data_IF_194205890523
#
_entry.id   IF_194205890523
#
_cell.length_a   1.000
_cell.length_b   1.000
_cell.length_c   1.000
_cell.angle_alpha   90.00
_cell.angle_beta   90.00
_cell.angle_gamma   90.00
#
_symmetry.space_group_name_H-M   'P 1'
#
loop_
_entity.id
_entity.type
_entity.pdbx_description
1 polymer ?
#
# COMPACT_ATOMS: atom_id res chain seq x y z
N UNK A 1 -5.98 -24.23 -27.75
CA UNK A 1 -5.57 -22.37 -27.44
C UNK A 1 -5.20 -21.85 -26.40
N UNK A 2 -3.83 -21.78 -26.07
CA UNK A 2 -3.97 -21.49 -24.82
C UNK A 2 -4.15 -19.95 -24.01
N UNK A 3 -4.94 -20.04 -23.06
CA UNK A 3 -5.11 -18.30 -22.75
C UNK A 3 -3.75 -18.07 -21.73
N UNK A 4 -2.95 -17.25 -22.19
CA UNK A 4 -2.07 -16.63 -21.94
C UNK A 4 -2.61 -15.48 -20.65
N UNK A 5 -2.51 -16.25 -19.24
CA UNK A 5 -2.88 -15.25 -17.97
C UNK A 5 -1.51 -14.55 -17.71
N UNK A 6 -1.36 -13.19 -17.73
CA UNK A 6 0.06 -12.76 -17.19
C UNK A 6 -0.47 -11.99 -15.47
N UNK A 7 -0.05 -13.26 -14.59
CA UNK A 7 0.58 -12.97 -13.37
C UNK A 7 1.97 -12.52 -12.99
N UNK A 8 2.57 -11.47 -12.17
CA UNK A 8 3.55 -11.04 -11.95
C UNK A 8 3.99 -11.95 -10.40
N UNK A 9 4.49 -12.93 -10.45
CA UNK A 9 5.36 -13.50 -9.31
C UNK A 9 6.19 -12.84 -9.19
N UNK A 10 6.58 -12.55 -7.54
CA UNK A 10 7.63 -12.15 -7.35
C UNK A 10 8.85 -13.51 -6.39
N UNK A 11 9.57 -13.78 -7.11
CA UNK A 11 10.71 -14.50 -6.87
C UNK A 11 12.03 -13.78 -6.02
N UNK A 12 13.06 -14.75 -6.03
CA UNK A 12 14.27 -14.02 -4.75
C UNK A 12 14.83 -12.75 -5.46
N UNK A 13 15.11 -11.81 -4.77
CA UNK A 13 15.82 -11.59 -3.39
C UNK A 13 15.86 -10.44 -2.72
N UNK A 14 16.37 -10.00 -1.54
CA UNK A 14 16.66 -9.32 -0.23
C UNK A 14 16.04 -7.90 -0.83
N UNK A 15 15.16 -7.86 0.54
CA UNK A 15 15.17 -7.08 1.68
C UNK A 15 14.79 -5.64 1.24
N UNK A 16 13.91 -4.78 1.59
CA UNK A 16 13.79 -3.45 1.57
C UNK A 16 12.83 -3.04 2.68
N UNK A 17 14.19 -2.59 4.00
CA UNK A 17 13.73 -2.35 5.36
C UNK A 17 13.63 -0.46 4.94
N UNK A 18 13.03 0.07 4.88
CA UNK A 18 13.10 1.70 5.10
C UNK A 18 14.25 2.01 6.04
N UNK A 19 14.96 3.26 5.55
CA UNK A 19 15.87 4.10 6.19
C UNK A 19 15.93 5.11 6.09
N UNK A 20 14.62 5.97 6.71
CA UNK A 20 14.58 7.47 6.85
C UNK A 20 15.76 7.99 7.39
N UNK A 21 16.37 8.91 7.62
CA UNK A 21 17.64 9.23 8.69
C UNK A 21 18.86 8.63 9.55
N UNK A 22 19.35 9.13 9.43
CA UNK A 22 20.59 8.31 9.86
C UNK A 22 20.86 8.09 11.43
N UNK A 23 20.86 7.13 12.27
CA UNK A 23 21.06 6.95 13.77
C UNK A 23 22.25 6.33 13.52
N UNK A 24 23.64 6.66 13.65
CA UNK A 24 24.88 5.54 13.93
C UNK A 24 24.51 5.13 14.95
N UNK A 25 24.75 4.21 15.58
CA UNK A 25 25.00 3.72 17.33
C UNK A 25 25.10 2.44 17.37
N UNK A 26 26.60 2.09 16.75
CA UNK A 26 27.37 1.11 17.39
C UNK A 26 27.90 0.69 18.61
N UNK A 27 28.11 0.12 19.35
CA UNK A 27 28.73 -0.24 20.58
C UNK A 27 28.20 -0.83 21.87
N UNK A 28 28.21 -1.92 21.75
CA UNK A 28 28.59 -2.85 23.51
C UNK A 28 28.95 -4.59 22.92
N UNK A 29 30.13 -4.86 23.29
CA UNK A 29 30.62 -5.99 23.44
C UNK A 29 30.60 -7.13 24.55
N UNK A 30 29.99 -7.93 24.46
CA UNK A 30 30.44 -8.71 25.22
C UNK A 30 30.50 -10.04 24.94
N UNK A 31 31.53 -11.09 25.60
CA UNK A 31 32.24 -12.13 24.23
C UNK A 31 31.25 -13.27 25.11
N UNK A 32 32.12 -14.30 23.74
CA UNK A 32 31.08 -15.81 24.11
C UNK A 32 30.01 -16.37 23.42
N UNK A 33 29.53 -17.10 22.74
CA UNK A 33 28.39 -18.03 22.13
C UNK A 33 27.57 -16.78 21.58
N UNK A 34 28.00 -16.58 20.25
CA UNK A 34 27.10 -16.25 19.50
C UNK A 34 26.29 -17.71 18.82
N UNK A 35 25.18 -18.05 19.79
CA UNK A 35 24.07 -18.13 19.43
C UNK A 35 23.33 -17.87 17.65
N UNK A 36 23.98 -17.87 16.40
CA UNK A 36 23.19 -17.69 15.17
C UNK A 36 22.40 -18.05 15.00
N UNK A 37 20.92 -17.69 15.96
CA UNK A 37 19.67 -17.66 15.09
C UNK A 37 19.51 -17.80 13.95
N UNK A 38 20.04 -18.56 12.67
CA UNK A 38 19.58 -18.22 11.17
C UNK A 38 18.59 -17.25 10.81
N UNK A 39 18.67 -16.47 10.62
CA UNK A 39 17.29 -16.16 9.76
C UNK A 39 17.04 -15.89 8.25
N UNK A 40 17.11 -17.61 8.17
CA UNK A 40 17.51 -18.21 6.66
C UNK A 40 15.78 -18.75 6.78
N UNK A 41 15.16 -18.52 8.16
CA UNK A 41 13.79 -19.50 7.68
C UNK A 41 12.08 -18.09 7.69
N UNK A 42 12.86 -17.24 7.67
CA UNK A 42 11.39 -16.61 6.74
C UNK A 42 10.99 -17.12 5.90
N UNK A 43 10.04 -18.15 5.74
CA UNK A 43 9.23 -18.52 5.25
C UNK A 43 8.23 -18.31 3.88
N UNK A 44 9.48 -17.52 3.12
CA UNK A 44 9.08 -16.69 1.31
C UNK A 44 8.45 -17.78 0.96
N UNK A 45 6.68 -17.07 0.61
CA UNK A 45 6.01 -18.14 -0.07
C UNK A 45 6.29 -18.38 -1.35
N UNK A 46 6.86 -19.62 -1.60
CA UNK A 46 7.09 -19.87 -2.85
C UNK A 46 5.51 -19.73 -3.72
N UNK A 47 5.63 -18.95 -4.67
CA UNK A 47 4.27 -19.21 -5.83
C UNK A 47 4.52 -19.64 -7.08
N UNK A 48 5.78 -20.61 -7.82
CA UNK A 48 5.68 -20.43 -8.87
C UNK A 48 5.24 -21.71 -9.26
N UNK A 49 4.83 -22.66 -8.46
CA UNK A 49 3.92 -23.63 -8.64
C UNK A 49 2.16 -23.74 -8.89
N UNK A 50 1.75 -22.26 -7.96
CA UNK A 50 0.31 -22.05 -7.54
C UNK A 50 -0.33 -21.74 -9.55
N UNK A 51 -1.42 -22.81 -9.55
CA UNK A 51 -2.23 -22.39 -10.69
C UNK A 51 -2.71 -20.96 -11.06
N UNK A 52 -3.43 -20.62 -11.59
CA UNK A 52 -4.28 -19.66 -11.95
C UNK A 52 -5.23 -19.18 -10.80
N UNK A 53 -5.85 -20.24 -10.81
CA UNK A 53 -6.83 -20.91 -10.19
C UNK A 53 -6.42 -20.55 -8.41
N UNK A 54 -5.27 -21.14 -8.02
CA UNK A 54 -4.78 -21.00 -6.57
C UNK A 54 -4.48 -19.29 -6.37
N UNK A 55 -3.85 -19.13 -7.46
CA UNK A 55 -3.63 -17.19 -6.84
C UNK A 55 -4.87 -16.82 -7.03
N UNK A 56 -5.70 -16.93 -7.37
CA UNK A 56 -7.14 -15.92 -7.81
C UNK A 56 -7.75 -16.47 -6.28
N UNK A 57 -7.97 -17.46 -5.93
CA UNK A 57 -8.12 -18.25 -4.16
C UNK A 57 -7.49 -17.46 -3.71
N UNK A 58 -6.08 -17.08 -3.79
CA UNK A 58 -5.41 -17.28 -2.59
C UNK A 58 -5.35 -15.29 -1.97
N UNK A 59 -5.12 -14.61 -3.56
CA UNK A 59 -5.12 -13.04 -3.67
C UNK A 59 -6.71 -12.78 -3.25
N UNK A 60 -7.55 -13.42 -3.66
CA UNK A 60 -8.86 -13.48 -3.81
C UNK A 60 -9.78 -12.44 -5.01
N UNK A 61 -8.55 -12.73 -5.75
CA UNK A 61 -9.04 -11.34 -7.09
C UNK A 61 -10.48 -12.08 -7.58
N UNK A 62 -10.95 -10.84 -7.52
CA UNK A 62 -12.45 -10.89 -8.61
C UNK A 62 -11.99 -11.03 -10.01
N UNK A 63 -12.59 -11.67 -10.83
CA UNK A 63 -12.47 -12.18 -12.37
C UNK A 63 -13.62 -10.87 -12.65
N UNK A 64 -13.13 -10.29 -13.97
CA UNK A 64 -13.98 -9.91 -14.62
C UNK A 64 -15.03 -10.45 -15.58
N UNK A 65 -15.81 -9.77 -16.02
CA UNK A 65 -17.31 -10.13 -16.52
C UNK A 65 -16.88 -10.12 -18.37
N UNK A 66 -15.62 -9.42 -18.43
CA UNK A 66 -14.85 -9.52 -19.60
C UNK A 66 -13.61 -9.93 -20.04
N UNK A 67 -13.15 -10.71 -20.56
CA UNK A 67 -11.84 -11.45 -20.95
C UNK A 67 -10.73 -9.97 -21.33
N UNK A 68 -9.70 -10.03 -20.93
CA UNK A 68 -8.86 -8.68 -21.74
C UNK A 68 -8.74 -8.67 -23.07
N UNK A 69 -8.81 -9.63 -23.40
CA UNK A 69 -8.65 -10.07 -25.07
C UNK A 69 -10.03 -10.13 -25.79
N UNK A 70 -11.09 -9.38 -25.20
CA UNK A 70 -12.28 -9.13 -25.63
C UNK A 70 -12.41 -7.81 -25.46
N UNK A 71 -11.21 -7.11 -24.93
CA UNK A 71 -11.39 -5.41 -24.09
C UNK A 71 -11.01 -4.79 -25.94
N UNK A 72 -11.88 -3.71 -25.72
CA UNK A 72 -11.80 -2.55 -27.09
C UNK A 72 -10.49 -2.24 -27.40
N UNK A 73 -9.71 -2.02 -28.31
CA UNK A 73 -8.11 -2.04 -28.53
C UNK A 73 -7.27 -3.02 -27.85
N UNK A 74 -7.49 -3.79 -27.60
CA UNK A 74 -6.81 -5.05 -27.22
C UNK A 74 -6.08 -5.82 -28.50
N UNK A 75 -4.97 -6.30 -28.39
CA UNK A 75 -4.24 -7.15 -29.07
C UNK A 75 -2.99 -7.45 -28.46
N UNK A 76 -2.66 -9.15 -29.08
CA UNK A 76 -1.79 -9.84 -27.98
C UNK A 76 -0.14 -8.82 -28.42
N UNK A 77 0.42 -8.98 -27.35
CA UNK A 77 2.02 -8.46 -27.03
C UNK A 77 3.00 -8.42 -27.71
N UNK A 78 3.37 -7.54 -28.19
CA UNK A 78 4.88 -8.29 -28.77
C UNK A 78 6.54 -7.45 -28.41
N UNK A 79 6.03 -6.50 -27.66
CA UNK A 79 7.02 -5.15 -27.42
C UNK A 79 6.73 -4.88 -25.95
N UNK A 80 7.77 -5.40 -24.42
CA UNK A 80 6.89 -4.83 -22.97
C UNK A 80 8.47 -4.44 -22.88
N UNK A 81 8.12 -3.31 -22.34
CA UNK A 81 9.45 -2.38 -21.27
C UNK A 81 8.98 -2.74 -20.00
N UNK A 82 10.12 -2.79 -19.06
CA UNK A 82 9.89 -3.12 -17.75
C UNK A 82 11.39 -2.58 -16.75
N UNK A 83 10.87 -2.07 -15.97
CA UNK A 83 11.42 -1.74 -14.92
C UNK A 83 12.33 -2.98 -14.25
N UNK A 84 13.20 -2.94 -13.98
CA UNK A 84 14.51 -3.35 -13.43
C UNK A 84 14.75 -2.52 -12.28
N UNK A 85 13.83 -2.57 -11.19
CA UNK A 85 14.41 -1.81 -9.81
C UNK A 85 15.44 -2.51 -8.86
N UNK A 86 16.25 -2.20 -8.51
CA UNK A 86 16.92 -2.92 -7.30
C UNK A 86 18.34 -1.69 -7.31
N UNK A 87 18.96 -2.23 -5.93
CA UNK A 87 20.07 -1.67 -5.69
C UNK A 87 21.25 -2.24 -5.84
N UNK A 88 21.29 -3.22 -6.26
CA UNK A 88 22.38 -3.95 -7.04
C UNK A 88 22.85 -3.57 -8.44
N UNK A 89 24.25 -4.11 -8.97
CA UNK A 89 24.98 -3.90 -10.05
C UNK A 89 23.78 -3.96 -11.46
N UNK A 90 23.44 -3.30 -12.55
CA UNK A 90 22.47 -3.41 -13.66
C UNK A 90 22.28 -4.62 -14.12
N UNK A 91 23.57 -5.42 -14.09
CA UNK A 91 23.81 -6.95 -14.72
C UNK A 91 23.41 -7.87 -13.65
N UNK A 92 23.03 -7.81 -12.36
CA UNK A 92 22.60 -8.69 -11.69
C UNK A 92 20.96 -8.43 -11.20
N UNK A 93 20.12 -7.91 -12.30
CA UNK A 93 18.54 -7.25 -11.97
C UNK A 93 17.89 -8.13 -12.66
N UNK A 94 18.18 -9.09 -13.68
CA UNK A 94 17.67 -9.77 -14.72
C UNK A 94 16.77 -11.07 -14.49
N UNK A 95 16.97 -11.51 -13.34
CA UNK A 95 16.16 -12.51 -12.76
C UNK A 95 14.75 -12.96 -13.00
N UNK A 96 13.97 -11.64 -12.84
CA UNK A 96 12.41 -11.24 -13.17
C UNK A 96 12.53 -11.49 -14.34
N UNK A 97 13.13 -11.03 -15.35
CA UNK A 97 13.10 -10.88 -16.75
C UNK A 97 13.22 -12.41 -17.38
N UNK A 98 13.79 -13.16 -16.98
CA UNK A 98 13.99 -14.98 -17.03
C UNK A 98 12.66 -15.46 -17.17
N UNK A 99 12.31 -15.34 -15.76
CA UNK A 99 10.64 -15.21 -15.63
C UNK A 99 9.78 -15.01 -16.49
N UNK A 100 10.22 -14.22 -17.05
CA UNK A 100 8.74 -13.39 -17.82
C UNK A 100 9.36 -14.11 -19.28
N UNK A 101 10.52 -13.97 -19.45
CA UNK A 101 10.62 -14.78 -20.99
C UNK A 101 10.08 -16.50 -20.95
N UNK A 102 10.04 -17.02 -19.99
CA UNK A 102 9.74 -18.48 -19.55
C UNK A 102 8.42 -17.96 -19.52
N UNK A 103 7.43 -17.63 -19.03
CA UNK A 103 6.17 -17.61 -18.81
C UNK A 103 5.50 -16.53 -20.12
N UNK A 104 5.93 -16.24 -20.91
CA UNK A 104 5.36 -15.58 -22.57
C UNK A 104 6.25 -15.96 -23.69
N UNK A 105 6.50 -16.56 -23.97
CA UNK A 105 7.75 -16.84 -24.99
C UNK A 105 6.87 -16.42 -26.05
N UNK A 106 7.90 -15.49 -27.17
CA UNK A 106 8.04 -14.33 -28.63
C UNK A 106 7.16 -13.32 -27.78
N UNK A 107 7.75 -12.92 -26.88
CA UNK A 107 7.51 -11.31 -26.49
C UNK A 107 8.54 -10.81 -26.16
N UNK A 108 9.30 -10.14 -27.30
CA UNK A 108 10.51 -9.11 -26.83
C UNK A 108 10.26 -8.02 -25.53
N UNK A 109 11.00 -8.81 -24.72
CA UNK A 109 11.37 -7.62 -23.06
C UNK A 109 11.97 -7.26 -23.09
N UNK A 110 11.87 -5.43 -22.89
CA UNK A 110 13.15 -4.41 -23.05
C UNK A 110 13.11 -3.84 -21.46
N UNK A 111 14.29 -4.28 -20.86
CA UNK A 111 14.28 -4.00 -19.68
C UNK A 111 15.01 -2.31 -19.22
N UNK A 112 14.60 -1.96 -18.35
CA UNK A 112 14.93 -0.41 -18.44
C UNK A 112 15.61 -0.34 -16.45
N UNK A 113 15.97 0.69 -16.61
CA UNK A 113 16.59 1.21 -15.01
C UNK A 113 15.69 2.02 -14.48
N UNK A 114 14.54 2.58 -14.89
CA UNK A 114 13.64 3.63 -14.36
C UNK A 114 12.78 4.24 -15.74
N UNK A 115 11.97 5.33 -15.68
CA UNK A 115 11.30 6.27 -16.25
C UNK A 115 12.43 6.97 -17.26
N UNK A 116 13.36 7.73 -16.80
CA UNK A 116 14.24 8.23 -17.58
C UNK A 116 15.51 7.71 -18.30
N UNK A 117 15.95 6.46 -18.12
CA UNK A 117 16.20 5.50 -18.94
C UNK A 117 15.45 5.23 -20.01
N UNK A 118 14.15 4.54 -19.82
CA UNK A 118 13.68 4.23 -20.99
C UNK A 118 13.58 5.34 -21.60
N UNK A 119 13.16 6.80 -21.12
CA UNK A 119 12.86 7.94 -21.95
C UNK A 119 14.27 8.44 -22.84
N UNK A 120 15.11 8.53 -22.41
CA UNK A 120 16.33 8.57 -23.00
C UNK A 120 16.70 7.63 -24.27
N UNK A 121 16.31 6.48 -24.06
CA UNK A 121 16.84 5.42 -25.12
C UNK A 121 15.11 5.37 -25.87
N UNK A 122 14.30 6.08 -25.90
CA UNK A 122 13.37 6.19 -27.06
C UNK A 122 12.54 4.58 -26.48
N UNK A 123 12.75 4.25 -25.68
CA UNK A 123 12.37 2.65 -25.79
C UNK A 123 10.06 2.43 -25.60
N UNK A 124 9.64 3.45 -25.46
CA UNK A 124 8.43 3.58 -25.14
C UNK A 124 7.81 3.91 -26.29
N UNK A 125 8.51 4.46 -27.44
CA UNK A 125 7.90 5.25 -28.88
C UNK A 125 7.21 3.72 -29.63
N UNK A 126 7.56 2.65 -29.38
CA UNK A 126 7.33 1.50 -30.17
C UNK A 126 6.52 0.52 -29.02
N UNK A 127 6.34 1.31 -27.72
CA UNK A 127 6.09 -0.22 -26.80
C UNK A 127 5.04 -0.47 -26.73
N UNK A 128 4.11 -1.74 -26.13
CA UNK A 128 2.89 -2.10 -26.17
C UNK A 128 2.03 -2.20 -24.97
N UNK A 129 3.08 -2.24 -24.11
CA UNK A 129 3.29 -2.49 -22.37
C UNK A 129 3.95 -1.79 -22.02
N UNK A 130 3.76 -1.29 -20.81
CA UNK A 130 4.85 -1.55 -19.63
C UNK A 130 4.61 -1.81 -18.36
N UNK A 131 5.90 -2.04 -17.54
CA UNK A 131 5.75 -3.08 -16.28
C UNK A 131 6.32 -2.19 -15.22
N UNK A 132 5.51 -1.71 -14.28
CA UNK A 132 6.55 -0.68 -13.23
C UNK A 132 7.11 0.64 -12.95
N UNK A 133 7.00 0.61 -14.16
CA UNK A 133 7.23 2.16 -14.92
C UNK A 133 6.19 3.13 -14.54
N UNK A 134 4.88 2.57 -13.69
CA UNK A 134 3.91 3.77 -13.56
C UNK A 134 3.30 4.25 -14.59
N UNK A 135 2.70 5.34 -13.95
CA UNK A 135 1.24 6.29 -15.40
C UNK A 135 1.16 7.77 -14.99
N UNK A 136 2.27 8.10 -14.56
CA UNK A 136 2.42 9.80 -14.42
C UNK A 136 2.37 10.50 -15.68
N UNK A 137 1.98 11.58 -15.63
CA UNK A 137 2.14 12.12 -17.03
C UNK A 137 3.18 11.99 -17.71
N UNK A 138 4.51 12.52 -17.27
CA UNK A 138 5.80 11.79 -18.10
C UNK A 138 6.09 10.61 -18.77
N UNK A 139 5.21 9.22 -17.70
CA UNK A 139 4.91 8.35 -18.50
C UNK A 139 4.50 8.34 -19.94
N UNK A 140 2.60 9.08 -19.66
CA UNK A 140 1.63 9.09 -20.52
C UNK A 140 2.43 9.55 -21.69
N UNK A 141 3.33 10.92 -21.46
CA UNK A 141 3.75 11.59 -22.83
C UNK A 141 4.97 10.43 -23.33
N UNK A 142 5.72 9.50 -22.87
CA UNK A 142 7.08 9.27 -23.48
C UNK A 142 6.16 8.34 -24.14
N UNK A 143 4.89 7.61 -23.85
CA UNK A 143 4.33 6.43 -24.26
C UNK A 143 4.04 6.73 -26.27
N UNK A 144 4.59 5.94 -27.00
CA UNK A 144 4.02 5.94 -28.06
C UNK A 144 2.30 5.25 -28.29
N UNK A 145 1.45 5.57 -29.99
CA UNK A 145 0.44 5.10 -30.07
C UNK A 145 0.18 3.87 -29.89
N UNK A 146 0.89 2.81 -29.42
CA UNK A 146 0.20 1.15 -29.58
C UNK A 146 0.50 0.40 -28.39
N UNK A 147 0.51 1.48 -27.40
CA UNK A 147 0.69 1.33 -25.92
C UNK A 147 -0.79 0.93 -25.29
N UNK A 148 -1.65 -0.20 -25.19
CA UNK A 148 -2.34 -0.68 -24.61
C UNK A 148 -2.93 -1.60 -23.04
N UNK A 149 -1.33 -1.56 -22.60
CA UNK A 149 -1.13 -2.03 -21.02
C UNK A 149 -0.34 -1.05 -20.37
N UNK A 150 -0.78 -1.10 -19.12
CA UNK A 150 0.37 -0.69 -18.52
C UNK A 150 -0.12 -1.15 -16.86
N UNK A 151 1.05 -1.75 -16.33
CA UNK A 151 0.89 -2.27 -15.09
C UNK A 151 2.15 -1.27 -14.12
N UNK A 152 0.94 -1.01 -12.92
CA UNK A 152 1.98 0.07 -12.73
C UNK A 152 2.93 -0.98 -10.36
N UNK A 153 3.74 -0.69 -10.78
CA UNK A 153 4.48 -1.24 -9.70
C UNK A 153 4.18 -0.81 -8.47
N UNK A 154 2.58 0.10 -8.13
CA UNK A 154 2.30 0.76 -7.13
C UNK A 154 1.35 0.36 -6.68
N UNK A 155 0.43 0.39 -5.50
CA UNK A 155 -1.24 0.03 -5.22
C UNK A 155 -1.87 1.22 -5.23
N UNK A 156 -1.30 2.58 -4.88
CA UNK A 156 -2.37 3.81 -5.83
C UNK A 156 -2.28 4.04 -7.15
N UNK A 157 -3.40 4.54 -7.75
CA UNK A 157 -3.31 5.13 -9.05
C UNK A 157 -3.36 6.28 -9.31
N UNK A 158 -3.63 7.03 -8.07
CA UNK A 158 -3.83 8.80 -7.69
C UNK A 158 -2.89 9.32 -9.20
N UNK A 159 -1.46 9.18 -8.98
CA UNK A 159 -0.71 9.39 -10.36
C UNK A 159 -1.06 9.07 -11.72
N UNK A 160 -1.82 8.07 -11.89
CA UNK A 160 -3.18 8.09 -13.23
C UNK A 160 -3.96 8.80 -13.39
N UNK A 161 -4.46 8.80 -11.93
CA UNK A 161 -5.84 9.72 -12.39
C UNK A 161 -6.08 11.35 -12.26
N UNK A 162 -4.53 11.51 -11.26
CA UNK A 162 -4.42 12.77 -10.73
C UNK A 162 -5.97 13.48 -10.12
N UNK A 163 -6.49 13.47 -9.17
CA UNK A 163 -7.38 13.53 -8.89
C UNK A 163 -8.27 15.27 -9.12
N UNK A 164 -7.40 15.63 -9.55
CA UNK A 164 -7.44 17.22 -9.57
C UNK A 164 -7.03 17.98 -10.90
N UNK A 165 -7.45 18.92 -11.18
CA UNK A 165 -6.79 19.97 -12.23
C UNK A 165 -6.96 19.52 -13.59
N UNK A 166 -6.82 20.40 -14.50
CA UNK A 166 -6.66 20.24 -16.06
C UNK A 166 -5.56 19.09 -16.58
N UNK A 167 -4.50 18.64 -15.80
CA UNK A 167 -3.90 17.62 -15.93
C UNK A 167 -4.50 16.04 -16.11
N UNK A 168 -5.80 15.95 -15.10
CA UNK A 168 -6.35 15.07 -14.46
C UNK A 168 -7.18 14.66 -15.31
N UNK A 169 -8.31 15.54 -16.08
CA UNK A 169 -8.75 15.49 -16.81
C UNK A 169 -7.94 15.08 -18.60
N UNK A 170 -6.82 15.89 -18.65
CA UNK A 170 -5.91 14.97 -19.98
C UNK A 170 -5.29 13.80 -20.01
N UNK A 171 -5.04 13.25 -18.79
CA UNK A 171 -4.55 12.09 -18.12
C UNK A 171 -5.85 10.84 -18.25
N UNK A 172 -6.95 11.07 -17.61
CA UNK A 172 -8.51 10.29 -18.04
C UNK A 172 -8.51 10.67 -19.48
N UNK A 173 -8.86 11.32 -20.48
CA UNK A 173 -9.11 11.51 -21.49
C UNK A 173 -8.30 10.48 -22.29
N UNK A 174 -6.87 10.76 -22.07
CA UNK A 174 -6.01 9.65 -23.16
C UNK A 174 -6.51 8.35 -22.71
N UNK A 175 -6.44 7.48 -21.75
CA UNK A 175 -6.50 6.77 -21.27
C UNK A 175 -7.54 6.01 -21.60
N UNK A 176 -8.88 6.69 -21.83
CA UNK A 176 -10.26 6.42 -22.27
C UNK A 176 -10.21 6.15 -23.59
N UNK A 177 -9.95 7.50 -24.77
CA UNK A 177 -9.74 7.30 -25.67
C UNK A 177 -8.63 6.43 -26.16
N UNK A 178 -7.91 6.51 -26.12
CA UNK A 178 -6.87 5.23 -26.25
C UNK A 178 -7.11 3.71 -26.11
N UNK A 179 -8.27 3.38 -24.82
CA UNK A 179 -8.86 2.10 -24.51
C UNK A 179 -6.76 1.69 -23.32
N UNK A 180 -6.48 2.12 -22.72
CA UNK A 180 -5.32 1.68 -21.83
C UNK A 180 -5.61 1.35 -20.78
N UNK A 181 -5.58 -0.03 -20.73
CA UNK A 181 -5.50 -1.40 -19.57
C UNK A 181 -4.70 -0.29 -18.38
N UNK A 182 -5.01 -0.18 -17.65
CA UNK A 182 -4.30 -0.17 -16.24
C UNK A 182 -4.53 -0.80 -15.14
N UNK A 183 -3.68 -1.71 -14.78
CA UNK A 183 -3.54 -2.42 -13.31
C UNK A 183 -2.80 -2.26 -12.43
N UNK A 184 -2.85 -2.51 -11.37
CA UNK A 184 -2.00 -2.00 -9.93
C UNK A 184 -1.36 -3.35 -9.24
N UNK A 185 -0.58 -3.32 -8.25
CA UNK A 185 0.03 -4.42 -7.38
C UNK A 185 -0.95 -4.09 -5.76
N UNK A 186 -2.48 -4.20 -6.17
CA UNK A 186 -3.40 -4.20 -4.84
C UNK A 186 -3.03 -5.56 -4.27
N UNK A 187 -3.40 -4.92 -2.94
CA UNK A 187 -3.25 -6.20 -2.05
C UNK A 187 -2.35 -6.95 -1.83
N UNK A 188 -1.12 -6.64 -2.73
CA UNK A 188 -0.13 -7.26 -2.12
C UNK A 188 1.05 -6.97 -1.43
N UNK A 189 0.95 -5.43 -0.56
CA UNK A 189 1.41 -4.60 0.16
C UNK A 189 0.61 -4.96 1.62
N UNK A 190 -0.51 -4.93 1.66
CA UNK A 190 -2.05 -4.63 2.54
C UNK A 190 -1.38 -5.19 3.90
N UNK A 191 -0.35 -6.92 4.14
CA UNK A 191 -0.42 -7.13 5.44
C UNK A 191 1.09 -6.54 6.20
N UNK A 192 2.17 -6.16 5.61
CA UNK A 192 2.95 -5.10 5.85
C UNK A 192 2.38 -4.15 6.29
N UNK A 193 1.94 -3.20 5.60
CA UNK A 193 1.43 -1.92 5.66
C UNK A 193 0.40 -2.12 6.98
N UNK A 194 -0.66 -2.97 7.17
CA UNK A 194 -1.57 -3.39 8.27
C UNK A 194 -1.03 -3.32 9.54
N UNK A 195 0.45 -4.40 9.44
CA UNK A 195 1.36 -4.72 10.44
C UNK A 195 2.18 -2.96 11.26
N UNK A 196 2.65 -2.39 10.16
CA UNK A 196 3.20 -1.29 10.35
C UNK A 196 2.05 -0.50 11.50
N UNK A 197 0.94 -0.26 10.68
CA UNK A 197 -0.30 0.63 11.18
C UNK A 197 -0.92 -0.19 12.76
N UNK A 198 -0.57 -1.17 12.54
CA UNK A 198 -0.79 -1.81 14.17
C UNK A 198 0.61 -1.68 14.89
N UNK A 199 1.55 -1.42 14.67
CA UNK A 199 3.13 -1.20 15.25
C UNK A 199 2.95 0.48 16.06
N UNK A 200 2.60 1.33 14.88
CA UNK A 200 1.99 2.60 15.35
C UNK A 200 0.88 2.92 16.20
N UNK A 201 -0.46 1.83 16.24
CA UNK A 201 -1.32 2.19 17.22
C UNK A 201 -0.88 1.84 18.49
N UNK A 202 -0.11 0.61 18.46
CA UNK A 202 0.60 0.05 19.74
C UNK A 202 1.66 0.90 20.11
N UNK A 203 2.81 1.71 19.73
CA UNK A 203 3.27 2.33 20.07
C UNK A 203 2.73 3.83 20.48
N UNK A 204 1.65 4.36 19.69
CA UNK A 204 0.87 5.52 20.76
C UNK A 204 0.43 5.12 21.75
N UNK A 205 -0.63 4.15 22.14
CA UNK A 205 -0.76 3.81 23.30
C UNK A 205 -0.53 3.42 24.49
N UNK A 206 0.83 2.61 24.12
CA UNK A 206 1.73 2.28 24.78
C UNK A 206 2.63 3.75 25.56
N UNK A 207 2.40 4.65 24.68
CA UNK A 207 3.59 5.87 24.78
C UNK A 207 4.70 4.94 24.51
N UNK A 208 5.25 4.83 23.30
CA UNK A 208 6.20 4.02 23.53
C UNK A 208 7.65 5.69 23.09
N UNK A 209 7.54 6.34 22.47
CA UNK A 209 8.14 7.72 22.44
C UNK A 209 8.49 8.57 23.44
N UNK A 210 7.41 8.75 24.81
CA UNK A 210 7.57 9.10 26.11
C UNK A 210 8.66 7.63 27.04
N UNK A 211 8.34 6.53 26.88
CA UNK A 211 9.29 5.22 27.19
C UNK A 211 10.77 5.56 26.61
N UNK A 212 11.01 5.51 25.86
CA UNK A 212 12.25 5.31 24.82
C UNK A 212 12.80 6.74 25.10
N UNK A 213 12.41 7.74 25.38
CA UNK A 213 13.12 9.39 26.28
C UNK A 213 13.50 8.15 27.59
N UNK A 214 12.36 8.13 28.44
CA UNK A 214 12.82 8.31 29.80
C UNK A 214 14.26 7.07 29.91
N UNK A 215 13.96 5.96 29.01
CA UNK A 215 14.89 5.24 28.45
C UNK A 215 16.57 5.77 28.80
N UNK A 216 16.29 7.10 27.88
CA UNK A 216 17.96 7.85 27.19
C UNK A 216 18.19 8.06 28.68
N UNK A 217 17.04 9.11 29.40
CA UNK A 217 17.58 9.80 30.40
C UNK A 217 17.93 9.04 31.84
N UNK A 218 17.66 7.13 31.63
CA UNK A 218 17.71 6.51 33.04
C UNK A 218 16.74 6.85 34.04
N UNK A 219 15.42 7.40 33.71
CA UNK A 219 14.11 7.42 34.17
C UNK A 219 13.45 6.03 34.45
N UNK A 220 13.24 6.06 35.82
CA UNK A 220 12.55 4.83 35.85
C UNK A 220 10.78 4.78 36.55
N UNK A 221 10.09 4.84 36.15
CA UNK A 221 8.74 5.49 36.35
C UNK A 221 7.32 5.21 36.14
N UNK A 222 6.52 4.77 36.89
CA UNK A 222 5.06 4.45 35.91
C UNK A 222 4.38 5.62 35.63
N UNK A 223 3.52 5.75 34.68
CA UNK A 223 2.36 6.74 33.92
C UNK A 223 1.72 6.96 35.35
N UNK A 224 1.30 6.35 36.05
CA UNK A 224 0.23 6.53 36.83
C UNK A 224 0.51 7.37 38.51
N UNK A 225 1.64 6.83 38.94
CA UNK A 225 2.69 7.34 40.22
C UNK A 225 3.20 8.65 40.35
N UNK A 226 4.15 8.78 39.14
CA UNK A 226 5.50 9.58 39.88
C UNK A 226 5.78 10.59 38.79
N UNK A 227 5.45 10.97 37.30
CA UNK A 227 5.94 11.84 36.29
C UNK A 227 4.58 12.16 35.41
N UNK A 228 4.20 11.54 34.78
CA UNK A 228 3.17 11.66 33.80
C UNK A 228 1.71 11.55 33.74
N UNK A 229 1.12 12.51 34.76
CA UNK A 229 -0.23 12.13 34.62
C UNK A 229 -1.32 12.03 33.10
N UNK A 230 -0.84 11.44 32.31
CA UNK A 230 -1.65 11.26 31.22
C UNK A 230 -2.10 9.74 30.98
N UNK A 231 -3.60 10.02 31.55
CA UNK A 231 -4.10 9.06 31.76
C UNK A 231 -5.11 8.13 30.76
N UNK A 232 -4.18 8.40 29.33
CA UNK A 232 -4.42 8.26 28.12
C UNK A 232 -3.01 7.47 27.79
N UNK A 233 -2.40 7.03 28.40
CA UNK A 233 -1.48 6.17 28.29
C UNK A 233 -0.72 4.90 28.79
N UNK A 234 -0.50 3.98 28.16
CA UNK A 234 -0.42 2.92 28.73
C UNK A 234 -1.59 1.80 28.95
N UNK A 235 -2.33 2.31 27.98
CA UNK A 235 -3.47 1.93 28.06
C UNK A 235 -3.68 0.77 26.76
N UNK A 236 -4.42 -0.29 27.65
CA UNK A 236 -4.50 -1.61 26.90
C UNK A 236 -5.64 -2.08 25.47
N UNK A 237 -5.60 -2.32 24.64
CA UNK A 237 -6.25 -2.74 23.07
C UNK A 237 -7.78 -2.89 23.79
N UNK A 238 -8.06 -4.06 24.39
CA UNK A 238 -9.12 -4.44 25.26
C UNK A 238 -10.19 -3.48 25.29
N UNK A 239 -11.13 -3.39 24.86
CA UNK A 239 -12.40 -2.81 24.68
C UNK A 239 -12.31 -1.73 24.06
N UNK A 240 -11.21 -1.35 23.64
CA UNK A 240 -11.23 0.18 22.87
C UNK A 240 -12.17 -0.02 21.22
N UNK A 241 -12.28 1.30 20.67
CA UNK A 241 -12.71 1.02 19.79
C UNK A 241 -12.20 1.77 18.28
N UNK A 242 -12.05 1.35 17.38
CA UNK A 242 -11.48 1.74 15.93
C UNK A 242 -12.33 1.65 15.55
N UNK A 243 -12.08 3.03 14.54
CA UNK A 243 -13.03 3.24 13.44
C UNK A 243 -12.34 3.89 12.06
N UNK A 244 -12.63 2.36 11.54
CA UNK A 244 -11.59 2.35 9.77
C UNK A 244 -12.27 3.07 9.19
N UNK A 245 -11.81 4.15 8.75
CA UNK A 245 -12.28 5.16 7.47
C UNK A 245 -11.80 4.75 6.37
N UNK A 246 -12.82 3.56 5.24
CA UNK A 246 -12.03 3.14 4.32
C UNK A 246 -11.96 1.70 4.37
N UNK A 247 -12.96 1.17 4.43
CA UNK A 247 -13.05 -0.48 4.88
C UNK A 247 -12.62 -1.28 3.58
N UNK A 248 -11.65 -0.69 2.54
CA UNK A 248 -10.98 -1.71 1.47
C UNK A 248 -10.06 -2.47 1.83
N UNK A 249 -9.00 -3.19 0.84
CA UNK A 249 -8.35 -4.18 1.30
C UNK A 249 -7.74 -3.93 2.90
N UNK A 250 -6.99 -2.77 2.66
CA UNK A 250 -6.28 -2.10 3.78
C UNK A 250 -6.80 -2.31 5.12
N UNK A 251 -7.68 -1.48 5.31
CA UNK A 251 -8.57 -0.90 6.32
C UNK A 251 -9.41 -2.57 6.84
N UNK A 252 -9.47 -3.56 5.59
CA UNK A 252 -10.65 -4.82 6.24
C UNK A 252 -8.82 -5.55 6.96
N UNK A 253 -7.61 -5.59 6.52
CA UNK A 253 -6.86 -5.98 7.20
C UNK A 253 -6.09 -5.68 8.67
N UNK A 254 -6.09 -3.91 8.37
CA UNK A 254 -6.22 -3.67 9.89
C UNK A 254 -7.25 -3.84 10.72
N UNK A 255 -8.57 -4.10 10.54
CA UNK A 255 -9.95 -4.11 10.98
C UNK A 255 -9.54 -5.65 11.65
N UNK A 256 -9.26 -6.29 10.88
CA UNK A 256 -9.34 -8.14 11.40
C UNK A 256 -7.90 -8.15 12.65
N UNK A 257 -6.65 -6.96 12.50
CA UNK A 257 -5.85 -7.65 13.35
C UNK A 257 -5.85 -6.96 14.77
N UNK A 258 -6.64 -5.88 14.84
CA UNK A 258 -7.33 -5.05 15.70
C UNK A 258 -8.55 -5.43 16.45
N UNK A 259 -9.17 -5.80 15.90
CA UNK A 259 -10.42 -7.08 16.68
C UNK A 259 -9.87 -8.22 17.17
N UNK A 260 -8.44 -8.99 16.02
CA UNK A 260 -8.16 -10.12 17.05
C UNK A 260 -7.01 -9.55 18.23
N UNK A 261 -6.84 -8.29 18.70
CA UNK A 261 -6.41 -7.86 19.49
C UNK A 261 -7.34 -7.17 20.56
N UNK A 262 -8.90 -7.53 20.82
CA UNK A 262 -9.60 -7.59 21.60
C UNK A 262 -10.71 -6.18 21.51
N UNK A 263 -10.17 -5.39 20.37
CA UNK A 263 -11.05 -4.34 20.25
C UNK A 263 -12.05 -4.09 19.47
N UNK A 264 -12.99 -3.03 19.76
CA UNK A 264 -14.37 -3.00 18.92
C UNK A 264 -14.18 -2.48 17.67
N UNK A 265 -14.80 -3.10 16.52
CA UNK A 265 -14.34 -2.37 14.85
C UNK A 265 -15.09 -2.09 14.53
N UNK A 266 -16.11 -0.64 13.85
CA UNK A 266 -16.71 -0.37 13.22
C UNK A 266 -15.77 0.63 11.87
N UNK A 267 -16.34 0.60 10.92
CA UNK A 267 -16.06 1.21 9.84
C UNK A 267 -16.70 1.79 8.48
N UNK A 268 -16.56 2.91 7.85
CA UNK A 268 -17.49 3.23 6.97
C UNK A 268 -16.89 2.93 5.51
N UNK A 269 -17.80 2.88 4.75
CA UNK A 269 -17.18 2.50 2.98
C UNK A 269 -18.60 3.56 1.87
N UNK A 270 -17.86 3.54 0.98
CA UNK A 270 -18.74 4.75 0.19
C UNK A 270 -20.30 4.02 -0.12
N UNK A 271 -20.14 3.25 -0.53
CA UNK A 271 -21.59 2.41 -1.47
C UNK A 271 -22.17 1.24 -0.93
N UNK A 272 -21.28 0.65 0.62
CA UNK A 272 -22.18 -0.67 1.13
C UNK A 272 -22.05 -0.93 2.99
N UNK A 273 -23.13 -0.96 3.19
CA UNK A 273 -22.81 -1.55 4.77
C UNK A 273 -23.07 -3.09 4.76
N UNK A 274 -21.95 -3.83 3.93
CA UNK A 274 -21.19 -5.24 3.84
C UNK A 274 -19.98 -4.99 4.48
N UNK A 275 -19.61 -5.28 5.60
CA UNK A 275 -18.16 -5.83 6.05
C UNK A 275 -17.99 -7.49 6.49
N UNK A 276 -16.90 -8.01 6.78
CA UNK A 276 -16.39 -8.99 7.50
C UNK A 276 -17.62 -9.33 8.70
N UNK A 277 -17.54 -10.24 9.53
CA UNK A 277 -18.00 -10.28 10.67
C UNK A 277 -17.67 -9.96 12.02
N UNK A 278 -16.20 -9.85 11.89
CA UNK A 278 -15.39 -9.17 13.08
C UNK A 278 -15.55 -7.46 12.80
N UNK A 279 -16.59 -7.29 12.38
CA UNK A 279 -17.08 -5.57 12.04
C UNK A 279 -18.39 -5.38 12.99
N UNK A 280 -18.12 -4.93 13.66
CA UNK A 280 -19.44 -5.08 14.27
C UNK A 280 -20.67 -3.62 13.94
N UNK A 281 -19.66 -2.78 12.95
CA UNK A 281 -20.90 -2.23 12.01
C UNK A 281 -19.81 -1.15 10.74
N UNK A 282 -20.60 -1.24 9.77
CA UNK A 282 -20.54 -0.49 8.51
C UNK A 282 -21.08 0.94 8.27
N UNK A 283 -20.80 1.78 8.59
CA UNK A 283 -21.55 3.09 8.07
C UNK A 283 -21.30 3.89 6.93
N UNK A 284 -22.02 4.63 6.07
CA UNK A 284 -21.59 4.98 5.16
C UNK A 284 -20.91 6.50 5.07
N UNK A 285 -20.61 7.05 4.12
CA UNK A 285 -19.45 8.44 4.25
C UNK A 285 -20.13 9.41 4.86
N UNK A 286 -21.30 9.73 4.94
CA UNK A 286 -22.03 10.66 5.66
C UNK A 286 -22.61 10.44 6.96
N UNK A 287 -22.19 9.07 7.81
CA UNK A 287 -21.83 9.11 9.41
C UNK A 287 -20.66 8.91 9.97
N UNK A 288 -19.80 9.38 9.15
CA UNK A 288 -18.73 9.58 9.39
C UNK A 288 -18.52 10.27 10.81
N UNK A 289 -18.86 11.26 11.10
CA UNK A 289 -18.70 11.99 12.59
C UNK A 289 -19.48 11.56 13.61
N UNK A 290 -20.31 10.76 13.13
CA UNK A 290 -21.14 9.96 14.60
C UNK A 290 -20.47 8.89 14.78
N UNK A 291 -19.81 8.28 13.95
CA UNK A 291 -18.63 7.49 14.36
C UNK A 291 -17.59 7.39 15.21
N UNK A 292 -17.09 8.67 14.69
CA UNK A 292 -15.56 8.99 15.06
C UNK A 292 -15.71 9.89 16.69
N UNK A 293 -17.23 10.25 16.89
CA UNK A 293 -17.52 10.19 18.28
C UNK A 293 -17.76 9.01 19.77
N UNK A 294 -17.24 8.11 18.85
CA UNK A 294 -17.35 6.75 19.37
C UNK A 294 -16.00 6.02 19.64
N UNK A 295 -14.83 6.38 18.06
CA UNK A 295 -13.81 5.56 18.16
C UNK A 295 -12.24 6.25 19.45
N UNK A 296 -11.70 5.72 20.03
CA UNK A 296 -10.52 5.76 20.65
C UNK A 296 -9.83 5.93 19.70
N UNK A 297 -9.22 5.32 18.70
CA UNK A 297 -8.53 5.25 16.94
C UNK A 297 -9.47 5.15 16.06
N UNK A 298 -9.00 6.51 15.52
CA UNK A 298 -9.45 6.74 13.75
C UNK A 298 -8.18 6.28 13.05
N UNK A 299 -8.51 5.38 12.10
CA UNK A 299 -7.33 4.32 11.17
C UNK A 299 -7.82 5.28 9.63
N UNK A 300 -7.25 6.04 9.24
CA UNK A 300 -7.63 6.95 7.75
C UNK A 300 -6.61 5.41 6.78
N UNK A 301 -7.39 5.32 5.86
CA UNK A 301 -7.70 4.30 4.91
C UNK A 301 -8.16 4.55 3.14
N UNK A 302 -8.22 5.72 3.23
CA UNK A 302 -9.02 6.50 1.94
C UNK A 302 -7.99 6.63 0.69
N UNK A 303 -8.22 6.03 -0.17
CA UNK A 303 -7.64 6.84 -1.59
C UNK A 303 -7.49 8.75 -1.84
N UNK A 304 -7.07 9.70 -2.45
CA UNK A 304 -7.53 10.72 -2.78
C UNK A 304 -8.31 10.76 -3.99
N UNK A 305 -9.60 11.53 -3.94
CA UNK A 305 -10.49 11.25 -4.51
C UNK A 305 -11.12 12.70 -4.50
N UNK A 306 -11.75 12.96 -5.22
CA UNK A 306 -12.77 14.50 -5.17
C UNK A 306 -13.56 14.81 -4.38
N UNK A 307 -13.99 13.45 -3.46
CA UNK A 307 -15.12 12.96 -2.30
C UNK A 307 -14.32 13.12 -1.05
N UNK A 308 -12.68 12.83 -1.40
CA UNK A 308 -11.81 12.57 0.08
C UNK A 308 -11.19 13.68 0.40
N UNK A 309 -10.62 14.71 -0.44
CA UNK A 309 -10.20 15.71 -0.39
C UNK A 309 -10.23 16.45 0.84
N UNK A 310 -9.40 17.07 1.89
CA UNK A 310 -10.20 17.67 2.59
C UNK A 310 -10.80 16.99 3.83
N UNK A 311 -10.56 16.01 3.46
CA UNK A 311 -11.87 14.64 4.63
C UNK A 311 -11.91 15.01 5.65
N UNK A 312 -10.36 15.16 6.13
CA UNK A 312 -9.95 14.93 7.66
C UNK A 312 -9.75 16.17 7.64
N UNK A 313 -10.70 17.71 8.04
CA UNK A 313 -10.49 18.79 8.18
C UNK A 313 -10.62 19.07 10.43
N UNK A 314 -10.43 20.21 10.33
CA UNK A 314 -11.08 20.92 11.62
C UNK A 314 -11.98 19.92 12.37
N UNK A 315 -13.60 19.65 11.41
CA UNK A 315 -14.67 19.76 12.26
C UNK A 315 -14.38 18.49 11.79
N UNK A 316 -13.83 17.13 11.21
CA UNK A 316 -13.71 15.83 11.84
C UNK A 316 -12.98 15.80 12.96
N UNK A 317 -11.89 16.15 13.24
CA UNK A 317 -10.95 16.47 14.68
C UNK A 317 -12.31 16.61 15.35
N UNK A 318 -12.72 17.67 15.63
CA UNK A 318 -13.36 18.14 16.90
C UNK A 318 -14.62 17.65 16.91
N UNK A 319 -15.10 16.37 16.35
CA UNK A 319 -15.81 14.99 16.41
C UNK A 319 -15.38 14.14 17.09
N UNK A 320 -13.77 14.50 17.18
CA UNK A 320 -13.33 13.36 18.08
C UNK A 320 -13.55 12.90 19.34
N UNK A 321 -13.30 11.99 19.75
CA UNK A 321 -13.12 11.99 21.39
C UNK A 321 -11.35 13.04 21.62
N UNK A 322 -11.91 13.47 22.37
CA UNK A 322 -10.42 14.18 22.78
C UNK A 322 -9.32 13.39 23.30
N UNK A 323 -9.62 12.20 23.82
CA UNK A 323 -8.46 10.88 24.48
C UNK A 323 -8.32 10.47 22.85
N UNK A 324 -8.94 10.33 21.97
CA UNK A 324 -8.67 9.64 20.36
C UNK A 324 -7.64 9.97 19.70
N UNK A 325 -6.45 8.75 18.83
CA UNK A 325 -5.59 8.62 18.33
C UNK A 325 -6.33 8.93 16.70
N UNK A 326 -5.22 9.67 16.22
CA UNK A 326 -6.02 9.76 14.62
C UNK A 326 -4.13 8.79 13.80
N UNK A 327 -4.27 7.79 13.40
CA UNK A 327 -3.47 7.46 12.19
C UNK A 327 -4.13 7.45 11.08
N UNK A 328 -3.34 7.63 10.22
CA UNK A 328 -3.66 8.11 8.43
C UNK A 328 -2.20 7.15 7.36
N UNK A 329 -2.77 5.97 7.02
CA UNK A 329 -1.67 5.73 5.98
C UNK A 329 -2.19 5.99 4.59
N UNK A 330 -3.05 7.36 4.25
CA UNK A 330 -3.82 7.82 3.63
C UNK A 330 -2.53 8.77 2.28
N UNK A 331 -2.84 9.48 0.98
CA UNK A 331 -2.27 10.36 0.25
C UNK A 331 -2.13 11.89 0.81
N UNK A 332 -1.43 12.28 0.93
CA UNK A 332 -1.63 14.35 0.50
C UNK A 332 -2.58 14.41 -0.37
N UNK A 333 -3.16 15.47 0.67
CA UNK A 333 -4.72 16.19 0.20
C UNK A 333 -5.64 15.90 1.03
N UNK A 334 -5.65 14.04 1.58
CA UNK A 334 -7.10 13.63 2.14
C UNK A 334 -7.15 14.74 3.25
N UNK A 335 -5.88 14.76 4.05
CA UNK A 335 -5.89 15.43 5.59
C UNK A 335 -5.94 16.64 5.33
N UNK A 336 -6.32 17.78 5.98
CA UNK A 336 -6.12 19.26 5.88
C UNK A 336 -4.88 19.57 7.05
N UNK A 337 -3.70 19.45 6.72
CA UNK A 337 -2.37 19.48 7.09
C UNK A 337 -2.22 20.74 8.34
N UNK A 338 -3.00 21.79 8.20
CA UNK A 338 -2.61 23.32 9.15
C UNK A 338 -4.00 22.60 10.08
N UNK A 339 -4.98 22.12 10.01
CA UNK A 339 -5.98 21.65 10.68
C UNK A 339 -5.44 20.26 11.65
N UNK A 340 -4.81 19.87 11.26
CA UNK A 340 -4.28 18.61 12.25
C UNK A 340 -2.95 19.20 13.53
N UNK A 341 -2.13 20.26 12.90
CA UNK A 341 -1.52 20.69 14.45
C UNK A 341 -1.76 21.14 15.36
#
# INVERSE_FOLDING_TARGET
MATAKIFMIRTRSAIGVLSLAGVTCLVACSNEEQITLGLDDYRIEDYADLSPEDLVQKFNLRESDVAVRDLPGWAPLKKIVVEMPGNEPWENRFERLEFLREGVPGVEFVPVKNLSDAIERGVLADAQATIGLGCSPSTVDAIGPDVRWIQSGSVGLDRCFNTIGEEAERMQNIFRERNILVSSIRDMTKHAIAQHSLTIMLSLLGGMDIHAERQRQHIWGRTTTDVVRDKNLDVEFQDLTLLVVGLGSLGTEVGRLAHALGMRVIATRNTSRSGPDFVDYVGLSDEMFDLAKQADIVFAAVPPTPATLGLFDMKFFEAMKESAYFVSITRLGVIDWEDLK
#
